data_IF_639969269975
#
_entry.id   IF_639969269975
#
_cell.length_a   1.000
_cell.length_b   1.000
_cell.length_c   1.000
_cell.angle_alpha   90.00
_cell.angle_beta   90.00
_cell.angle_gamma   90.00
#
_symmetry.space_group_name_H-M   'P 1'
#
loop_
_entity.id
_entity.type
_entity.pdbx_description
1 polymer ?
#
# COMPACT_ATOMS: atom_id res chain seq x y z
N UNK A 1 -28.41 -18.36 -71.59
CA UNK A 1 -29.41 -17.00 -71.31
C UNK A 1 -31.10 -17.80 -71.22
N UNK A 2 -31.62 -17.32 -69.92
CA UNK A 2 -32.92 -17.76 -69.52
C UNK A 2 -33.15 -17.12 -68.65
N UNK A 3 -34.46 -16.45 -68.25
CA UNK A 3 -34.47 -15.85 -67.11
C UNK A 3 -35.92 -16.61 -66.60
N UNK A 4 -35.78 -16.95 -65.01
CA UNK A 4 -37.29 -16.40 -64.40
C UNK A 4 -37.16 -16.31 -62.79
N UNK A 5 -37.04 -15.60 -62.40
CA UNK A 5 -37.92 -15.20 -60.64
C UNK A 5 -38.97 -16.13 -60.41
N UNK A 6 -39.24 -16.54 -59.55
CA UNK A 6 -40.39 -16.23 -58.63
C UNK A 6 -40.50 -17.27 -57.67
N UNK A 7 -40.51 -16.89 -55.92
CA UNK A 7 -41.84 -17.67 -55.24
C UNK A 7 -42.34 -19.35 -54.78
N UNK A 8 -41.93 -19.30 -53.77
CA UNK A 8 -43.03 -20.05 -52.53
C UNK A 8 -42.55 -20.32 -51.80
N UNK A 9 -43.28 -19.99 -50.68
CA UNK A 9 -42.75 -20.14 -48.95
C UNK A 9 -43.13 -21.04 -48.65
N UNK A 10 -42.86 -22.02 -48.01
CA UNK A 10 -43.52 -22.44 -46.62
C UNK A 10 -43.40 -24.33 -45.92
N UNK A 11 -42.76 -24.14 -44.87
CA UNK A 11 -43.01 -24.63 -43.89
C UNK A 11 -43.02 -26.65 -43.94
N UNK A 12 -41.47 -27.40 -43.67
CA UNK A 12 -41.85 -28.37 -42.84
C UNK A 12 -41.53 -28.69 -41.42
N UNK A 13 -41.98 -28.89 -40.58
CA UNK A 13 -41.76 -28.97 -38.86
C UNK A 13 -41.20 -29.56 -38.78
N UNK A 14 -40.37 -29.42 -37.13
CA UNK A 14 -40.30 -30.46 -36.24
C UNK A 14 -39.27 -31.82 -36.25
N UNK A 15 -37.81 -31.47 -36.11
CA UNK A 15 -37.80 -32.68 -34.83
C UNK A 15 -36.46 -32.31 -34.09
N UNK A 16 -36.38 -31.76 -32.90
CA UNK A 16 -35.62 -31.61 -31.33
C UNK A 16 -34.06 -32.54 -31.92
N UNK A 17 -33.13 -31.69 -31.75
CA UNK A 17 -32.05 -31.90 -31.61
C UNK A 17 -31.29 -31.07 -30.23
N UNK A 18 -31.52 -31.42 -28.80
CA UNK A 18 -30.64 -30.04 -28.17
C UNK A 18 -29.61 -30.39 -28.21
N UNK A 19 -28.87 -28.98 -28.08
CA UNK A 19 -27.76 -28.62 -28.53
C UNK A 19 -27.35 -28.34 -26.83
N UNK A 20 -26.84 -28.93 -26.49
CA UNK A 20 -26.57 -29.26 -25.06
C UNK A 20 -25.77 -27.77 -24.83
N UNK A 21 -26.39 -26.95 -23.94
CA UNK A 21 -25.95 -26.12 -23.71
C UNK A 21 -24.44 -26.21 -22.82
N UNK A 22 -23.52 -26.39 -23.38
CA UNK A 22 -21.88 -26.08 -22.27
C UNK A 22 -21.65 -25.08 -21.95
N UNK A 23 -22.06 -25.66 -20.25
CA UNK A 23 -21.62 -24.83 -19.62
C UNK A 23 -20.34 -24.22 -19.69
N UNK A 24 -19.81 -23.26 -19.55
CA UNK A 24 -18.77 -22.26 -19.60
C UNK A 24 -18.68 -22.94 -18.04
N UNK A 25 -17.40 -23.64 -18.02
CA UNK A 25 -16.72 -23.97 -16.43
C UNK A 25 -16.13 -22.70 -16.54
N UNK A 26 -16.47 -22.06 -15.23
CA UNK A 26 -15.99 -20.73 -15.13
C UNK A 26 -14.23 -21.02 -14.89
N UNK A 27 -13.59 -20.76 -15.56
CA UNK A 27 -11.95 -20.86 -15.67
C UNK A 27 -11.73 -20.89 -14.27
N UNK A 28 -11.06 -21.56 -13.55
CA UNK A 28 -9.96 -21.59 -12.62
C UNK A 28 -9.39 -21.08 -13.27
N UNK A 29 -8.64 -19.30 -13.17
CA UNK A 29 -7.94 -18.85 -13.11
C UNK A 29 -6.53 -19.03 -12.45
N UNK A 30 -6.09 -20.18 -13.68
CA UNK A 30 -4.62 -20.59 -13.28
C UNK A 30 -3.84 -19.35 -12.83
N UNK A 31 -3.09 -18.83 -11.32
CA UNK A 31 -2.14 -18.49 -10.94
C UNK A 31 -1.35 -18.38 -11.64
N UNK A 32 -0.98 -17.50 -12.24
CA UNK A 32 0.18 -17.15 -13.19
C UNK A 32 1.68 -16.71 -12.64
N UNK A 33 3.22 -16.99 -13.22
CA UNK A 33 3.85 -16.71 -11.91
C UNK A 33 3.91 -15.08 -11.78
N UNK A 34 3.63 -13.88 -12.89
CA UNK A 34 3.95 -13.27 -12.36
C UNK A 34 2.75 -12.87 -11.08
N UNK A 35 1.57 -13.23 -11.54
CA UNK A 35 0.54 -13.14 -9.70
C UNK A 35 1.07 -13.48 -8.32
N UNK A 36 2.26 -14.82 -8.53
CA UNK A 36 2.74 -15.26 -7.49
C UNK A 36 3.98 -14.58 -7.16
N UNK A 37 4.62 -13.79 -7.82
CA UNK A 37 5.97 -13.02 -7.77
C UNK A 37 5.41 -11.31 -7.65
N UNK A 38 4.30 -10.87 -7.91
CA UNK A 38 3.64 -9.90 -7.45
C UNK A 38 3.03 -9.99 -5.83
N UNK A 39 2.77 -11.37 -5.74
CA UNK A 39 2.40 -11.31 -3.78
C UNK A 39 3.76 -11.66 -3.38
N UNK A 40 4.82 -12.75 -3.58
CA UNK A 40 5.68 -12.51 -2.94
C UNK A 40 6.47 -11.22 -2.54
N UNK A 41 6.58 -10.31 -3.52
CA UNK A 41 6.90 -8.82 -3.86
C UNK A 41 6.40 -8.30 -2.59
N UNK A 42 5.21 -7.98 -2.40
CA UNK A 42 4.06 -7.54 -1.25
C UNK A 42 4.47 -7.87 -0.16
N UNK A 43 4.49 -9.18 -0.19
CA UNK A 43 4.92 -10.23 1.40
C UNK A 43 6.28 -9.56 1.92
N UNK A 44 7.22 -9.53 1.07
CA UNK A 44 8.80 -9.15 1.01
C UNK A 44 8.20 -7.43 1.58
N UNK A 45 7.96 -6.46 1.44
CA UNK A 45 7.66 -5.22 1.44
C UNK A 45 7.07 -4.60 2.70
N UNK A 46 5.79 -5.66 2.92
CA UNK A 46 5.13 -5.94 4.39
C UNK A 46 6.46 -5.90 5.37
N UNK A 47 7.27 -6.92 5.44
CA UNK A 47 7.97 -7.44 6.27
C UNK A 47 9.20 -6.14 6.76
N UNK A 48 9.64 -5.97 5.49
CA UNK A 48 10.10 -5.09 5.78
C UNK A 48 10.04 -3.34 6.40
N UNK A 49 9.09 -2.56 5.89
CA UNK A 49 8.23 -1.96 6.58
C UNK A 49 7.86 -2.52 8.42
N UNK A 50 7.40 -3.63 8.79
CA UNK A 50 7.26 -4.14 9.92
C UNK A 50 8.55 -4.20 11.03
N UNK A 51 9.90 -4.40 9.85
CA UNK A 51 10.77 -4.44 10.72
C UNK A 51 11.35 -3.19 10.87
N UNK A 52 10.81 -1.94 9.80
CA UNK A 52 11.19 -0.53 10.39
C UNK A 52 10.63 0.15 11.36
N UNK A 53 9.29 -0.53 11.42
CA UNK A 53 8.40 0.23 12.31
C UNK A 53 8.86 -0.46 14.18
N UNK A 54 9.51 -1.89 13.82
CA UNK A 54 9.96 -2.62 14.92
C UNK A 54 11.72 -2.22 15.76
N UNK A 55 11.96 -1.87 14.79
CA UNK A 55 13.44 -0.58 14.76
C UNK A 55 12.68 0.45 15.03
N UNK A 56 12.10 1.67 14.56
CA UNK A 56 11.29 3.01 15.62
C UNK A 56 11.06 2.75 16.88
N UNK A 57 10.16 1.06 17.70
CA UNK A 57 9.76 1.02 18.62
C UNK A 57 10.65 0.91 19.55
N UNK A 58 11.76 0.59 19.01
CA UNK A 58 12.82 0.03 20.21
C UNK A 58 13.96 1.53 20.47
N UNK A 59 14.38 1.99 18.85
CA UNK A 59 14.83 3.27 19.49
C UNK A 59 14.29 4.69 20.25
N UNK A 60 12.81 4.79 20.11
CA UNK A 60 11.99 5.20 20.85
C UNK A 60 11.93 4.86 22.15
N UNK A 61 12.24 3.54 22.78
CA UNK A 61 11.91 3.17 23.92
C UNK A 61 13.68 3.51 24.91
N UNK A 62 14.75 3.42 24.01
CA UNK A 62 15.71 4.36 24.22
C UNK A 62 16.00 5.62 24.41
N UNK A 63 15.46 6.34 23.47
CA UNK A 63 14.78 7.62 23.43
C UNK A 63 14.43 8.08 24.65
N UNK A 64 13.48 7.45 25.01
CA UNK A 64 12.46 8.21 26.58
C UNK A 64 13.22 7.51 27.51
N UNK A 65 13.98 6.97 27.33
CA UNK A 65 15.20 6.35 28.87
C UNK A 65 16.32 7.48 28.76
N UNK A 66 16.93 7.53 27.76
CA UNK A 66 18.36 8.04 27.54
C UNK A 66 18.40 9.39 27.52
N UNK A 67 17.63 9.99 26.60
CA UNK A 67 17.54 11.18 25.85
C UNK A 67 18.37 11.65 24.97
N UNK A 68 19.26 10.90 24.53
CA UNK A 68 20.30 10.41 24.19
C UNK A 68 20.34 11.07 22.07
N UNK A 69 21.31 12.52 22.06
CA UNK A 69 21.28 13.02 20.64
C UNK A 69 21.26 11.55 19.55
N UNK A 70 22.26 11.04 19.58
CA UNK A 70 22.68 9.55 19.42
C UNK A 70 21.21 9.14 19.08
N UNK A 71 20.63 8.60 20.32
CA UNK A 71 19.26 7.73 19.44
C UNK A 71 18.36 8.55 19.04
N UNK A 72 18.23 10.06 19.06
CA UNK A 72 17.42 11.31 18.27
C UNK A 72 17.42 10.61 16.86
N UNK A 73 19.24 10.58 16.65
CA UNK A 73 19.68 10.96 15.28
C UNK A 73 19.30 9.29 14.33
N UNK A 74 19.57 8.42 14.86
CA UNK A 74 18.91 7.03 14.28
C UNK A 74 17.89 6.76 14.20
N UNK A 75 16.51 7.48 15.34
CA UNK A 75 15.43 7.32 15.48
C UNK A 75 14.92 7.77 13.88
N UNK A 76 15.66 9.16 13.68
CA UNK A 76 15.25 9.85 12.30
C UNK A 76 15.42 9.52 11.12
N UNK A 77 16.88 8.74 10.96
CA UNK A 77 17.33 8.05 9.71
C UNK A 77 16.76 6.70 9.60
N UNK A 78 16.15 6.42 10.87
CA UNK A 78 15.06 5.12 10.71
C UNK A 78 13.66 5.27 9.53
N UNK A 79 13.25 6.58 10.60
CA UNK A 79 12.32 7.18 9.98
C UNK A 79 11.85 7.85 8.34
N UNK A 80 13.44 8.51 8.44
CA UNK A 80 13.25 8.29 6.36
C UNK A 80 13.62 7.26 5.95
N UNK A 81 14.15 6.34 5.95
CA UNK A 81 14.15 5.35 5.26
C UNK A 81 12.66 4.36 5.14
N UNK A 82 11.57 4.11 6.33
CA UNK A 82 10.51 4.25 6.15
C UNK A 82 9.64 5.16 5.12
N UNK A 83 9.89 6.06 5.02
CA UNK A 83 9.18 7.29 4.36
C UNK A 83 9.55 6.65 3.07
N UNK A 84 11.08 6.57 2.34
CA UNK A 84 11.32 6.45 1.26
C UNK A 84 10.80 5.17 1.00
N UNK A 85 10.66 4.09 1.72
CA UNK A 85 10.19 2.65 0.83
C UNK A 85 8.74 2.96 0.75
N UNK A 86 7.94 3.24 1.43
CA UNK A 86 6.64 3.74 1.69
C UNK A 86 6.44 4.96 0.25
N UNK A 87 7.39 5.63 -0.16
CA UNK A 87 7.13 6.25 -1.17
C UNK A 87 7.33 5.85 -2.55
N UNK A 88 8.16 4.79 -2.84
CA UNK A 88 8.47 4.22 -3.51
C UNK A 88 7.36 3.05 -4.22
N UNK A 89 6.70 2.71 -2.82
CA UNK A 89 5.53 1.64 -3.56
C UNK A 89 4.56 2.38 -3.80
N UNK A 90 4.07 3.90 -3.26
CA UNK A 90 3.15 4.61 -3.70
C UNK A 90 3.76 4.65 -5.45
N UNK A 91 4.96 5.50 -5.56
CA UNK A 91 5.10 5.89 -7.04
C UNK A 91 4.95 4.03 -7.80
N UNK A 92 5.33 3.12 -7.67
CA UNK A 92 5.35 1.99 -8.53
C UNK A 92 4.16 1.21 -8.77
N UNK A 93 3.34 1.70 -7.91
CA UNK A 93 1.75 1.33 -7.95
C UNK A 93 1.25 2.14 -8.99
N UNK A 94 1.39 3.44 -9.03
CA UNK A 94 0.92 4.56 -9.77
C UNK A 94 1.61 3.99 -11.76
N UNK A 95 2.07 3.83 -11.98
CA UNK A 95 2.63 3.42 -13.10
C UNK A 95 2.18 2.31 -13.64
N UNK A 96 1.45 1.15 -12.92
CA UNK A 96 0.92 0.16 -13.41
C UNK A 96 -0.79 1.17 -13.73
N UNK A 97 -1.61 1.74 -12.77
CA UNK A 97 -2.57 2.22 -12.51
C UNK A 97 -2.48 4.04 -12.77
N UNK A 98 -2.44 4.25 -13.96
CA UNK A 98 -2.69 5.41 -14.39
C UNK A 98 -3.89 6.34 -14.54
N UNK A 99 -4.48 6.31 -13.32
CA UNK A 99 -5.60 6.65 -12.66
C UNK A 99 -6.22 7.22 -11.40
N UNK A 100 -5.55 7.96 -10.40
CA UNK A 100 -5.88 8.39 -9.47
C UNK A 100 -5.64 9.97 -9.15
N UNK A 101 -5.81 10.42 -9.08
CA UNK A 101 -5.44 12.01 -8.91
C UNK A 101 -6.09 12.44 -7.32
N UNK A 102 -6.32 11.42 -6.91
CA UNK A 102 -7.29 11.80 -5.49
C UNK A 102 -6.34 11.53 -4.20
N UNK A 103 -5.25 10.41 -4.32
CA UNK A 103 -4.51 10.64 -3.05
C UNK A 103 -2.88 11.24 -2.82
N UNK A 104 -2.71 11.74 -3.73
CA UNK A 104 -1.60 12.20 -3.44
C UNK A 104 -1.16 13.58 -2.57
N UNK A 105 -2.31 14.58 -1.89
CA UNK A 105 -2.52 15.69 -0.90
C UNK A 105 -2.45 14.81 0.43
N UNK A 106 -2.90 13.76 0.58
CA UNK A 106 -2.75 13.28 1.58
C UNK A 106 -2.05 12.65 2.00
N UNK A 107 -1.13 12.01 1.44
CA UNK A 107 0.51 10.93 1.80
C UNK A 107 1.12 12.37 2.22
N UNK A 108 1.09 13.42 1.36
CA UNK A 108 2.31 14.68 1.93
C UNK A 108 1.55 15.91 2.79
N UNK A 109 0.38 15.51 3.41
CA UNK A 109 -0.13 16.25 4.60
C UNK A 109 0.08 15.05 5.57
N UNK A 110 0.33 14.05 5.04
CA UNK A 110 0.71 13.16 6.63
C UNK A 110 2.24 13.23 6.80
N UNK A 111 3.09 13.06 5.83
CA UNK A 111 4.44 13.56 5.43
C UNK A 111 5.11 14.57 6.41
N UNK A 112 4.27 15.60 6.07
CA UNK A 112 4.56 17.04 6.71
C UNK A 112 3.76 16.73 8.43
N UNK A 113 2.82 16.19 8.35
CA UNK A 113 2.53 16.29 9.96
C UNK A 113 3.44 15.37 10.92
N UNK A 114 4.21 13.86 10.08
CA UNK A 114 5.50 13.09 10.77
C UNK A 114 6.12 14.42 11.14
N UNK A 115 6.84 15.46 10.05
CA UNK A 115 8.28 15.92 10.11
C UNK A 115 7.71 17.21 11.44
N UNK A 116 6.35 17.63 11.49
CA UNK A 116 6.02 18.64 12.41
C UNK A 116 6.23 17.58 13.96
N UNK A 117 5.63 16.21 14.10
CA UNK A 117 5.99 15.90 15.39
C UNK A 117 7.14 15.51 15.67
N UNK A 118 8.28 15.20 14.55
CA UNK A 118 9.65 14.83 14.66
C UNK A 118 10.54 16.14 15.15
N UNK A 119 10.09 16.85 14.98
CA UNK A 119 10.62 18.12 15.08
C UNK A 119 10.19 18.56 16.60
N UNK A 120 9.01 18.81 16.85
CA UNK A 120 8.48 18.82 18.55
C UNK A 120 9.66 17.68 19.30
N UNK A 121 9.31 16.14 18.57
CA UNK A 121 10.18 15.29 20.03
C UNK A 121 11.91 15.99 19.72
N UNK A 122 12.06 16.77 18.83
CA UNK A 122 13.67 17.13 18.84
C UNK A 122 13.81 17.94 19.78
N UNK A 123 12.73 19.21 19.58
CA UNK A 123 13.09 20.00 20.94
C UNK A 123 12.78 19.73 22.41
N UNK A 124 12.35 18.70 22.29
CA UNK A 124 11.76 17.89 23.91
C UNK A 124 13.04 17.13 24.05
N UNK A 125 13.84 16.58 23.52
CA UNK A 125 14.92 16.25 23.34
C UNK A 125 15.73 16.80 23.91
N UNK A 126 16.20 17.95 23.45
CA UNK A 126 17.18 18.77 23.43
C UNK A 126 16.92 19.84 25.09
N UNK A 127 16.06 19.75 25.25
CA UNK A 127 15.25 20.89 26.93
C UNK A 127 16.22 20.63 28.00
N UNK A 128 16.66 20.86 28.68
CA UNK A 128 17.06 20.53 30.17
C UNK A 128 16.14 20.18 31.26
N UNK A 129 15.00 20.08 31.10
CA UNK A 129 14.09 19.83 31.83
C UNK A 129 13.73 18.58 30.89
N UNK A 130 13.97 17.19 31.26
CA UNK A 130 13.76 16.18 30.30
C UNK A 130 12.02 15.70 31.15
N UNK A 131 11.12 15.64 30.32
CA UNK A 131 9.56 15.17 30.36
C UNK A 131 10.12 14.34 29.45
N UNK A 132 9.84 12.07 30.32
CA UNK A 132 9.44 11.53 29.20
C UNK A 132 7.76 11.09 28.74
N UNK A 133 7.47 11.38 29.22
CA UNK A 133 5.96 11.35 28.92
C UNK A 133 5.71 12.14 28.06
N UNK A 134 5.60 13.43 27.99
CA UNK A 134 5.56 13.96 26.84
C UNK A 134 6.94 13.72 25.64
N UNK A 135 7.78 13.11 25.19
CA UNK A 135 8.55 12.49 24.77
C UNK A 135 7.51 11.17 23.83
N UNK A 136 7.08 10.48 25.11
CA UNK A 136 6.37 8.97 24.36
C UNK A 136 5.35 9.41 23.99
N UNK A 137 4.24 10.15 24.17
CA UNK A 137 3.16 10.62 23.42
C UNK A 137 3.97 11.50 21.94
N UNK A 138 5.14 12.15 21.74
CA UNK A 138 5.29 12.20 20.51
C UNK A 138 5.48 11.30 19.65
N UNK A 139 6.08 10.09 20.52
CA UNK A 139 6.52 8.38 19.48
C UNK A 139 5.19 7.94 18.96
N UNK A 140 4.44 7.95 20.27
CA UNK A 140 3.02 7.27 19.60
C UNK A 140 2.64 8.51 18.69
N UNK A 141 2.35 9.21 18.56
CA UNK A 141 2.12 10.22 17.55
C UNK A 141 2.27 9.71 15.99
N UNK A 142 3.63 9.87 16.25
CA UNK A 142 4.57 9.33 15.17
C UNK A 142 4.38 8.27 14.76
N UNK A 143 4.38 7.41 15.43
CA UNK A 143 3.88 5.95 14.94
C UNK A 143 2.51 5.61 14.44
N UNK A 144 1.66 6.61 14.77
CA UNK A 144 -0.09 6.10 14.70
C UNK A 144 -0.22 6.74 13.05
N UNK A 145 0.31 8.18 13.32
CA UNK A 145 0.56 8.40 11.42
C UNK A 145 1.29 7.83 10.64
N UNK A 146 2.49 6.79 10.79
CA UNK A 146 3.09 5.74 10.25
C UNK A 146 2.22 4.46 9.91
N UNK A 147 1.60 4.40 10.87
CA UNK A 147 0.60 3.33 10.61
C UNK A 147 -0.79 3.62 9.77
N UNK A 148 -0.97 4.65 9.79
CA UNK A 148 -2.03 5.67 8.77
C UNK A 148 -1.26 5.43 7.33
N UNK A 149 0.08 5.92 7.17
CA UNK A 149 0.11 5.58 5.70
C UNK A 149 0.38 4.28 5.01
N UNK A 150 0.45 3.00 6.30
CA UNK A 150 0.74 1.78 5.37
C UNK A 150 -0.18 1.34 5.68
N UNK A 151 -1.35 1.67 6.13
CA UNK A 151 -3.03 0.86 6.27
C UNK A 151 -3.71 1.77 5.67
#
# INVERSE_FOLDING_TARGET
>A
MRIQNKDIKQNLASTTGRIEKKERVTGIRQRTFQDALQEENLANWQEQLDALLKKLDDVGKRLVKNFSVQDLIEYRETLKRFLEDTLKKAFGLQEETSFSRRGKPKIYQHIELINQELEELSKLVLQQQKDPLKVLEKLDSIRGLLVDLYY
#
